data_IF_587376056259
#
_entry.id   IF_587376056259
#
_cell.length_a   1.000
_cell.length_b   1.000
_cell.length_c   1.000
_cell.angle_alpha   90.00
_cell.angle_beta   90.00
_cell.angle_gamma   90.00
#
_symmetry.space_group_name_H-M   'P 1'
#
loop_
_entity.id
_entity.type
_entity.pdbx_description
1 polymer ?
#
# COMPACT_ATOMS: atom_id res chain seq x y z
N UNK A 1 -3.24 14.63 1.50
CA UNK A 1 -3.37 14.71 3.22
C UNK A 1 -2.65 13.48 3.44
N UNK A 2 -2.20 12.02 2.83
CA UNK A 2 -1.34 11.49 3.25
C UNK A 2 -0.05 11.16 2.85
N UNK A 3 0.29 11.55 1.94
CA UNK A 3 1.80 11.33 1.56
C UNK A 3 2.70 12.46 2.40
N UNK A 4 1.95 13.44 3.39
CA UNK A 4 2.70 14.51 4.08
C UNK A 4 2.96 13.97 5.72
N UNK A 5 2.13 12.68 5.74
CA UNK A 5 2.23 11.83 7.23
C UNK A 5 3.92 11.15 7.23
N UNK A 6 4.74 10.93 8.13
CA UNK A 6 5.80 10.46 8.87
C UNK A 6 5.28 8.87 8.51
N UNK A 7 5.68 8.11 7.71
CA UNK A 7 6.40 6.77 7.91
C UNK A 7 6.41 6.03 9.58
N UNK A 8 5.86 5.16 9.73
CA UNK A 8 6.23 4.17 10.69
C UNK A 8 7.00 3.44 10.38
N UNK A 9 8.52 3.32 11.04
CA UNK A 9 9.72 1.93 10.88
C UNK A 9 8.66 1.06 11.78
N UNK A 10 9.45 0.22 11.27
CA UNK A 10 8.83 -1.12 11.82
C UNK A 10 10.22 -2.25 12.40
N UNK A 11 10.57 -2.74 13.77
CA UNK A 11 11.37 -3.49 13.77
C UNK A 11 11.13 -5.01 13.47
N UNK A 12 12.67 -5.70 13.35
CA UNK A 12 12.13 -6.84 12.70
C UNK A 12 11.52 -7.70 13.93
N UNK A 13 12.41 -7.61 15.04
CA UNK A 13 10.96 -8.35 16.13
C UNK A 13 9.90 -8.09 15.83
N UNK A 14 9.26 -7.26 15.75
CA UNK A 14 7.64 -6.34 15.63
C UNK A 14 7.17 -7.78 13.96
N UNK A 15 7.88 -7.31 12.94
CA UNK A 15 7.55 -8.68 11.86
C UNK A 15 7.64 -10.23 12.09
N UNK A 16 8.59 -10.33 13.48
CA UNK A 16 8.17 -11.37 14.06
C UNK A 16 7.09 -11.90 15.01
N UNK A 17 6.83 -11.16 15.33
CA UNK A 17 5.54 -10.78 16.70
C UNK A 17 4.37 -11.18 16.08
N UNK A 18 4.09 -10.16 14.86
CA UNK A 18 2.61 -9.64 14.36
C UNK A 18 1.56 -11.00 14.24
N UNK A 19 2.25 -11.97 13.52
CA UNK A 19 1.67 -12.90 13.48
C UNK A 19 1.48 -14.44 14.32
N UNK A 20 1.86 -14.09 15.66
CA UNK A 20 1.64 -15.34 16.59
C UNK A 20 0.36 -15.42 17.01
N UNK A 21 -0.37 -14.57 17.32
CA UNK A 21 -2.00 -14.95 17.63
C UNK A 21 -2.65 -13.71 16.69
N UNK A 22 -4.10 -14.30 16.26
CA UNK A 22 -5.13 -13.41 15.70
C UNK A 22 -5.14 -12.25 16.13
N UNK A 23 -5.44 -12.04 17.57
CA UNK A 23 -5.52 -10.27 17.68
C UNK A 23 -4.08 -9.50 17.73
N UNK A 24 -2.93 -9.88 17.41
CA UNK A 24 -1.99 -9.19 17.27
C UNK A 24 -1.69 -9.42 15.26
N UNK A 25 -1.80 -9.96 14.82
CA UNK A 25 -1.95 -9.97 13.52
C UNK A 25 -3.00 -8.91 13.13
N UNK A 26 -4.17 -8.77 13.56
CA UNK A 26 -5.43 -7.89 13.64
C UNK A 26 -4.60 -6.62 13.36
N UNK A 27 -4.55 -6.13 14.97
CA UNK A 27 -3.74 -4.96 15.27
C UNK A 27 -1.99 -4.77 14.02
N UNK A 28 -2.12 -5.83 13.58
CA UNK A 28 -1.00 -5.47 12.61
C UNK A 28 -1.77 -4.92 11.16
N UNK A 29 -3.14 -5.71 10.73
CA UNK A 29 -4.08 -5.15 10.00
C UNK A 29 -4.32 -3.66 10.38
N UNK A 30 -4.72 -3.14 11.38
CA UNK A 30 -4.92 -1.94 11.61
C UNK A 30 -4.01 -1.02 11.73
N UNK A 31 -2.94 -1.48 11.61
CA UNK A 31 -1.80 -0.84 11.29
C UNK A 31 -1.47 -0.57 9.71
N UNK A 32 -1.18 -1.35 9.05
CA UNK A 32 -1.25 -1.77 7.65
C UNK A 32 -1.91 -0.52 7.06
N UNK A 33 -3.56 -0.62 7.37
CA UNK A 33 -4.47 0.29 6.55
C UNK A 33 -4.35 1.50 6.52
N UNK A 34 -3.68 1.91 7.67
CA UNK A 34 -2.91 3.35 7.64
C UNK A 34 -1.74 3.43 6.74
N UNK A 35 -0.93 2.63 7.87
CA UNK A 35 0.93 2.68 6.80
C UNK A 35 0.73 2.29 5.08
N UNK A 36 -0.05 1.91 4.52
CA UNK A 36 0.15 1.57 3.22
C UNK A 36 -0.39 2.57 2.66
N UNK A 37 -1.50 3.65 3.02
CA UNK A 37 -2.08 4.85 2.21
C UNK A 37 -0.61 5.75 2.71
N UNK A 38 -0.02 6.17 3.50
CA UNK A 38 0.90 6.93 3.25
C UNK A 38 1.93 6.87 2.55
N UNK A 39 2.12 5.59 2.76
CA UNK A 39 3.54 4.82 1.70
C UNK A 39 3.24 5.14 -0.21
N UNK A 40 1.88 4.47 0.08
CA UNK A 40 1.43 4.78 -1.39
C UNK A 40 1.61 6.12 -2.14
N UNK A 41 0.73 6.74 -0.98
CA UNK A 41 1.00 8.56 -1.68
C UNK A 41 2.02 8.85 -1.61
N UNK A 42 3.01 9.47 -0.82
CA UNK A 42 4.27 8.72 -1.33
C UNK A 42 5.03 8.36 -2.26
N UNK A 43 4.59 7.37 -2.45
CA UNK A 43 5.05 6.70 -4.11
C UNK A 43 4.33 7.32 -5.54
N UNK A 44 3.29 7.31 -4.99
CA UNK A 44 2.82 8.38 -6.43
C UNK A 44 3.31 9.82 -5.98
N UNK A 45 3.40 10.80 -5.49
CA UNK A 45 4.05 12.30 -5.42
C UNK A 45 5.02 11.67 -6.02
N UNK A 46 6.19 10.73 -5.63
CA UNK A 46 7.95 10.73 -6.40
C UNK A 46 8.05 10.24 -7.60
N UNK A 47 7.10 9.32 -8.06
CA UNK A 47 6.56 9.14 -9.31
C UNK A 47 6.47 10.25 -10.07
N UNK A 48 5.15 11.30 -9.68
CA UNK A 48 4.76 12.67 -10.29
C UNK A 48 6.38 13.60 -10.28
N UNK A 49 6.57 13.56 -9.61
CA UNK A 49 7.78 14.48 -9.70
C UNK A 49 8.95 13.91 -10.54
N UNK A 50 9.37 12.90 -11.06
CA UNK A 50 10.31 12.88 -11.54
C UNK A 50 10.51 13.78 -12.48
N UNK A 51 11.91 13.85 -13.15
CA UNK A 51 12.37 15.07 -13.96
C UNK A 51 12.34 14.56 -15.15
N UNK A 52 12.83 15.63 -16.14
CA UNK A 52 13.18 15.29 -17.38
C UNK A 52 11.38 14.99 -18.06
N UNK A 53 10.32 15.22 -17.36
CA UNK A 53 9.12 14.80 -18.43
C UNK A 53 9.18 13.20 -18.18
N UNK A 54 9.59 12.43 -17.39
CA UNK A 54 9.33 11.01 -17.33
C UNK A 54 8.56 10.91 -16.80
N UNK A 55 7.37 11.27 -16.10
CA UNK A 55 6.35 11.28 -15.82
C UNK A 55 5.25 11.39 -16.61
N UNK A 56 5.79 11.51 -17.79
CA UNK A 56 4.45 11.08 -19.34
C UNK A 56 4.98 10.77 -20.10
N UNK A 57 5.86 9.69 -19.88
CA UNK A 57 6.03 8.34 -20.38
C UNK A 57 5.32 7.42 -20.02
N UNK A 58 5.01 6.27 -21.06
CA UNK A 58 3.32 5.84 -20.98
C UNK A 58 3.45 4.80 -19.76
N UNK A 59 4.89 4.24 -19.38
CA UNK A 59 4.91 2.75 -18.55
C UNK A 59 4.77 3.68 -17.25
N UNK A 60 5.18 4.63 -17.09
CA UNK A 60 5.45 5.58 -15.92
C UNK A 60 4.09 5.85 -15.34
N UNK A 61 3.89 6.55 -16.70
CA UNK A 61 2.08 7.23 -16.40
C UNK A 61 1.38 6.01 -15.95
N UNK A 62 1.42 5.29 -16.75
CA UNK A 62 0.12 3.98 -16.29
C UNK A 62 0.16 3.43 -14.81
N UNK A 63 1.73 3.71 -14.08
CA UNK A 63 2.50 2.99 -13.47
C UNK A 63 1.53 3.94 -11.73
N UNK A 64 1.64 5.08 -12.33
CA UNK A 64 1.03 6.59 -11.14
C UNK A 64 -0.29 6.06 -11.40
N UNK A 65 -1.05 5.79 -12.26
CA UNK A 65 -2.20 5.41 -11.96
C UNK A 65 -2.58 4.63 -11.51
N UNK A 66 -2.05 2.96 -11.56
CA UNK A 66 -2.52 1.99 -10.66
C UNK A 66 -1.86 2.20 -9.04
N UNK A 67 -0.84 2.71 -8.87
CA UNK A 67 -0.85 2.95 -7.53
C UNK A 67 -1.98 4.24 -7.06
N UNK A 68 -2.51 5.12 -7.91
CA UNK A 68 -3.32 6.11 -7.78
C UNK A 68 -4.74 4.80 -7.05
N UNK A 69 -5.33 4.57 -8.05
CA UNK A 69 -5.93 3.12 -7.74
C UNK A 69 -6.03 2.73 -6.70
N UNK A 70 -5.00 1.89 -6.20
CA UNK A 70 -4.82 1.54 -5.27
C UNK A 70 -4.54 2.20 -3.96
N UNK A 71 -4.60 3.01 -3.83
CA UNK A 71 -4.75 4.16 -2.75
C UNK A 71 -6.56 4.33 -2.50
N UNK A 72 -6.80 5.06 -3.47
CA UNK A 72 -8.25 5.09 -3.77
C UNK A 72 -8.88 3.89 -3.06
N UNK A 73 -8.71 2.42 -3.12
CA UNK A 73 -8.99 1.27 -3.02
C UNK A 73 -8.87 1.38 -1.51
N UNK A 74 -7.84 1.48 -1.18
CA UNK A 74 -6.89 1.55 0.31
C UNK A 74 -8.01 2.61 1.42
N UNK A 75 -8.42 3.58 0.53
CA UNK A 75 -9.01 4.36 1.49
C UNK A 75 -10.68 3.90 1.64
N UNK A 76 -11.19 3.17 0.63
CA UNK A 76 -12.57 2.57 0.53
C UNK A 76 -12.54 1.62 1.42
N UNK A 77 -11.29 0.64 1.68
CA UNK A 77 -11.32 -0.15 2.70
C UNK A 77 -12.17 0.05 3.94
N UNK A 78 -12.78 -0.78 4.59
CA UNK A 78 -13.13 -0.89 5.95
C UNK A 78 -11.89 -1.34 6.79
N UNK A 79 -11.89 -0.41 7.98
CA UNK A 79 -10.92 -0.77 8.77
C UNK A 79 -11.20 -2.12 9.77
N UNK A 80 -10.20 -2.96 9.75
CA UNK A 80 -10.15 -4.49 10.05
C UNK A 80 -10.75 -4.13 11.63
N UNK A 81 -11.33 -4.28 12.04
CA UNK A 81 -11.99 -4.07 13.80
C UNK A 81 -12.62 -5.23 14.21
N UNK A 82 -12.62 -6.57 13.24
CA UNK A 82 -13.54 -7.24 14.02
C UNK A 82 -12.97 -8.34 12.86
N UNK A 83 -13.12 -10.03 13.12
CA UNK A 83 -12.10 -11.31 12.61
C UNK A 83 -12.43 -11.00 11.16
N UNK A 84 -14.24 -10.89 11.17
CA UNK A 84 -14.37 -11.08 9.33
C UNK A 84 -14.15 -10.06 8.63
N UNK A 85 -13.90 -8.59 9.19
CA UNK A 85 -13.46 -7.88 8.43
C UNK A 85 -11.66 -7.91 8.19
N UNK A 86 -10.78 -8.44 9.38
CA UNK A 86 -9.73 -8.63 9.45
C UNK A 86 -9.00 -10.03 8.17
N UNK A 87 -10.35 -10.73 8.03
CA UNK A 87 -9.76 -11.42 6.85
C UNK A 87 -10.46 -10.87 6.10
N UNK A 88 -11.83 -10.16 5.32
CA UNK A 88 -11.97 -9.24 4.42
C UNK A 88 -10.48 -8.37 3.66
N UNK A 89 -9.90 -7.71 4.51
CA UNK A 89 -8.86 -6.65 4.69
C UNK A 89 -7.48 -7.87 4.04
N UNK A 90 -7.27 -8.76 4.26
CA UNK A 90 -6.40 -9.71 4.19
C UNK A 90 -6.46 -9.95 2.65
N UNK A 91 -7.78 -10.31 2.32
CA UNK A 91 -7.75 -10.98 0.93
C UNK A 91 -7.72 -9.33 0.16
N UNK A 92 -8.15 -8.61 0.48
CA UNK A 92 -7.74 -7.38 -0.41
C UNK A 92 -6.79 -7.14 -0.66
N UNK A 93 -5.79 -7.29 0.75
CA UNK A 93 -4.48 -6.87 0.22
C UNK A 93 -3.74 -8.02 -0.45
N UNK A 94 -4.29 -9.44 -0.35
CA UNK A 94 -4.07 -10.40 -1.21
C UNK A 94 -3.59 -9.79 -3.01
N UNK A 95 -5.15 -9.51 -2.86
CA UNK A 95 -5.11 -9.05 -4.37
C UNK A 95 -3.95 -7.84 -4.42
N UNK A 96 -4.29 -6.62 -4.11
CA UNK A 96 -3.54 -5.26 -4.24
C UNK A 96 -1.90 -5.95 -4.24
N UNK A 97 -1.51 -6.91 -3.77
CA UNK A 97 -0.11 -7.52 -4.18
C UNK A 97 -0.11 -7.99 -5.37
N UNK A 98 -0.89 -8.90 -5.04
CA UNK A 98 -0.86 -9.51 -6.82
C UNK A 98 -0.62 -8.91 -7.94
N UNK A 99 -1.73 -8.04 -7.87
CA UNK A 99 -1.71 -6.83 -9.39
C UNK A 99 -0.72 -5.96 -9.31
N UNK A 100 -0.06 -5.84 -8.08
CA UNK A 100 1.54 -4.93 -8.06
C UNK A 100 2.76 -5.56 -8.40
N UNK A 101 2.57 -6.77 -8.85
CA UNK A 101 3.02 -7.63 -9.46
C UNK A 101 3.22 -7.08 -11.23
N UNK A 102 2.67 -6.66 -11.58
CA UNK A 102 2.03 -6.50 -12.80
C UNK A 102 3.20 -4.51 -13.07
N UNK A 103 2.93 -3.69 -12.02
CA UNK A 103 3.82 -2.81 -11.85
C UNK A 103 5.02 -2.71 -12.08
N UNK A 104 6.31 -3.74 -11.35
CA UNK A 104 6.83 -4.03 -11.43
C UNK A 104 7.88 -3.98 -12.71
N UNK A 105 7.22 -5.58 -13.53
CA UNK A 105 7.09 -5.21 -15.09
C UNK A 105 7.16 -4.02 -15.97
N UNK A 106 6.21 -3.26 -15.36
CA UNK A 106 5.78 -1.89 -16.37
C UNK A 106 6.87 -1.11 -16.66
N UNK A 107 7.49 -0.40 -15.25
CA UNK A 107 8.53 0.44 -14.84
C UNK A 107 9.15 0.26 -15.77
N UNK A 108 9.83 -1.38 -16.54
CA UNK A 108 10.86 -1.57 -16.62
C UNK A 108 11.10 -1.62 -18.29
N UNK A 109 10.04 -1.03 -18.63
CA UNK A 109 9.65 -1.08 -20.14
C UNK A 109 9.32 0.42 -20.79
#
# INVERSE_FOLDING_TARGET
FWANKQPTAVMLRDLCEMGLDRKRRRQHGIFLHEELRIRIAQRVLELQQLPYGLPQRDGIRTVIQWYTEHLLALEDAPLPSGAAQDEAFTNFLTRVFEEHTEVIQELAF
#
